data_IF_387011110027
#
_entry.id   IF_387011110027
#
_cell.length_a   1.000
_cell.length_b   1.000
_cell.length_c   1.000
_cell.angle_alpha   90.00
_cell.angle_beta   90.00
_cell.angle_gamma   90.00
#
_symmetry.space_group_name_H-M   'P 1'
#
loop_
_entity.id
_entity.type
_entity.pdbx_description
1 polymer ?
#
# COMPACT_ATOMS: atom_id res chain seq x y z
N UNK A 1 84.70 -13.92 3.38
CA UNK A 1 84.59 -13.03 1.97
C UNK A 1 83.84 -12.20 2.11
N UNK A 2 84.36 -10.63 1.85
CA UNK A 2 84.11 -9.49 1.96
C UNK A 2 83.25 -9.41 0.69
N UNK A 3 82.22 -8.23 0.31
CA UNK A 3 81.95 -7.42 -0.12
C UNK A 3 81.09 -6.43 0.57
N UNK A 4 81.28 -5.36 -0.10
CA UNK A 4 80.96 -3.89 0.47
C UNK A 4 80.01 -3.17 0.47
N UNK A 5 79.61 -2.28 0.90
CA UNK A 5 78.79 -0.74 0.94
C UNK A 5 78.80 -0.23 0.24
N UNK A 6 77.78 0.13 -0.82
CA UNK A 6 78.23 1.51 -1.74
C UNK A 6 77.02 2.34 -1.15
N UNK A 7 77.44 3.32 -0.52
CA UNK A 7 76.65 4.70 -0.56
C UNK A 7 75.68 5.78 -1.74
N UNK A 8 74.61 5.34 -2.16
CA UNK A 8 74.38 7.00 -3.03
C UNK A 8 73.45 7.78 -1.93
N UNK A 9 73.72 8.76 -1.99
CA UNK A 9 72.92 9.87 -1.76
C UNK A 9 72.39 10.40 -2.79
N UNK A 10 71.25 10.66 -2.28
CA UNK A 10 70.30 11.28 -3.53
C UNK A 10 69.39 12.14 -3.05
N UNK A 11 69.63 13.98 -3.52
CA UNK A 11 69.31 14.74 -2.98
C UNK A 11 67.51 15.17 -2.46
N UNK A 12 67.13 15.63 -1.77
CA UNK A 12 65.68 15.87 -1.39
C UNK A 12 65.47 17.32 -2.35
N UNK A 13 64.33 17.53 -2.84
CA UNK A 13 63.85 18.78 -3.68
C UNK A 13 62.72 18.81 -2.96
N UNK A 14 62.55 19.62 -2.07
CA UNK A 14 61.20 19.90 -1.72
C UNK A 14 60.42 20.94 -2.44
N UNK A 15 59.47 20.30 -2.94
CA UNK A 15 58.30 21.32 -3.71
C UNK A 15 57.00 21.38 -2.70
N UNK A 16 57.08 22.18 -1.83
CA UNK A 16 55.92 23.11 -1.68
C UNK A 16 54.57 23.17 -2.47
N UNK A 17 53.68 22.39 -2.66
CA UNK A 17 52.35 22.38 -2.94
C UNK A 17 51.68 22.90 -1.92
N UNK A 18 51.46 24.53 -1.92
CA UNK A 18 50.56 24.79 -1.29
C UNK A 18 48.62 24.19 -1.49
N UNK A 19 47.97 23.40 -0.42
CA UNK A 19 47.28 23.23 -0.56
C UNK A 19 45.39 24.37 -0.16
N UNK A 20 45.03 24.91 -0.84
CA UNK A 20 44.47 26.23 -1.18
C UNK A 20 43.10 25.20 -0.18
N UNK A 21 42.74 25.32 1.45
CA UNK A 21 41.71 25.47 1.93
C UNK A 21 40.88 25.75 1.33
N UNK A 22 40.06 25.22 0.49
CA UNK A 22 38.41 26.17 -0.07
C UNK A 22 37.32 25.48 1.41
N UNK A 23 37.28 26.93 1.83
CA UNK A 23 36.14 27.34 2.83
C UNK A 23 34.91 26.95 2.32
N UNK A 24 33.86 26.00 2.86
CA UNK A 24 32.87 25.76 2.44
C UNK A 24 31.95 26.78 3.16
N UNK A 25 31.27 27.59 2.29
CA UNK A 25 30.53 28.68 3.42
C UNK A 25 29.07 27.95 4.06
N UNK A 26 29.14 28.23 5.28
CA UNK A 26 27.94 27.90 6.01
C UNK A 26 26.47 28.82 5.28
N UNK A 27 25.75 27.95 4.53
CA UNK A 27 24.53 27.96 3.90
C UNK A 27 24.07 26.87 3.31
N UNK A 28 23.64 25.73 3.98
CA UNK A 28 22.92 25.02 3.41
C UNK A 28 21.56 25.18 4.07
N UNK A 29 20.60 25.76 3.92
CA UNK A 29 19.13 25.53 4.23
C UNK A 29 18.79 24.07 4.21
N UNK A 30 18.32 23.82 5.30
CA UNK A 30 17.73 22.37 5.48
C UNK A 30 16.44 22.18 4.53
N UNK A 31 16.84 21.25 3.10
CA UNK A 31 15.36 21.29 2.28
C UNK A 31 14.09 20.90 3.11
N UNK A 32 13.16 22.33 3.54
CA UNK A 32 12.04 22.08 3.93
C UNK A 32 11.19 20.47 3.15
N UNK A 33 10.84 19.81 4.31
CA UNK A 33 10.15 18.76 3.58
C UNK A 33 8.89 19.07 2.92
N UNK A 34 8.83 18.94 1.27
CA UNK A 34 8.19 19.35 0.32
C UNK A 34 6.77 18.35 1.19
N UNK A 35 5.88 18.79 1.37
CA UNK A 35 4.43 18.55 1.65
C UNK A 35 4.59 17.76 -0.23
N UNK A 36 3.90 16.74 -0.45
CA UNK A 36 3.49 15.80 -1.73
C UNK A 36 2.52 16.98 -1.93
N UNK A 37 2.57 17.42 -3.76
CA UNK A 37 2.03 18.38 -4.06
C UNK A 37 0.75 18.15 -3.87
N UNK A 38 -0.48 19.13 -3.78
CA UNK A 38 -1.75 18.90 -3.65
C UNK A 38 -2.01 18.04 -4.84
N UNK A 39 -3.13 17.15 -4.90
CA UNK A 39 -3.61 16.50 -6.39
C UNK A 39 -4.56 17.90 -7.22
N UNK A 40 -4.57 17.68 -8.11
CA UNK A 40 -5.10 18.27 -9.16
C UNK A 40 -6.11 17.99 -9.45
N UNK A 41 -6.82 16.80 -8.82
CA UNK A 41 -8.40 16.44 -8.57
C UNK A 41 -9.13 17.12 -7.53
N UNK A 42 -10.34 17.34 -8.13
CA UNK A 42 -11.66 17.59 -6.88
C UNK A 42 -12.16 16.50 -6.96
N UNK A 43 -12.22 16.02 -5.08
CA UNK A 43 -12.90 15.05 -4.47
C UNK A 43 -14.24 15.60 -3.44
N UNK A 44 -14.91 14.74 -4.10
CA UNK A 44 -16.28 14.72 -2.57
C UNK A 44 -15.71 14.20 -1.57
N UNK A 45 -16.06 14.82 -0.28
CA UNK A 45 -15.43 14.16 1.21
C UNK A 45 -17.13 13.32 1.69
N UNK A 46 -17.20 12.35 2.01
CA UNK A 46 -18.43 11.62 2.49
C UNK A 46 -18.17 10.48 4.01
N UNK A 47 -19.49 11.08 4.32
CA UNK A 47 -19.04 10.29 5.66
C UNK A 47 -20.21 9.27 5.87
N UNK A 48 -20.37 8.18 6.04
CA UNK A 48 -21.64 7.17 6.53
C UNK A 48 -21.78 6.78 8.03
N UNK A 49 -22.37 6.76 8.58
CA UNK A 49 -22.62 5.52 10.01
C UNK A 49 -23.12 4.49 10.12
N UNK A 50 -22.64 3.35 10.17
CA UNK A 50 -23.51 1.95 10.36
C UNK A 50 -23.73 1.19 11.70
N UNK A 51 -24.99 1.44 11.81
CA UNK A 51 -25.24 1.45 13.12
C UNK A 51 -25.21 -0.45 13.59
N UNK A 52 -24.50 -0.37 14.50
CA UNK A 52 -24.62 -1.75 15.42
C UNK A 52 -23.92 -2.85 14.36
N UNK A 53 -22.73 -2.37 13.92
CA UNK A 53 -21.75 -3.00 12.73
C UNK A 53 -21.17 -4.45 13.69
N UNK A 54 -21.81 -5.51 13.25
CA UNK A 54 -20.95 -6.94 14.12
C UNK A 54 -19.96 -7.41 13.23
N UNK A 55 -19.01 -7.41 13.92
CA UNK A 55 -17.58 -7.86 13.10
C UNK A 55 -17.51 -9.47 13.37
N UNK A 56 -16.57 -9.98 12.38
CA UNK A 56 -16.59 -12.03 12.54
C UNK A 56 -16.08 -12.25 13.43
N UNK A 57 -15.82 -11.71 14.49
CA UNK A 57 -15.29 -12.08 16.11
C UNK A 57 -16.68 -12.06 16.52
N UNK A 58 -17.75 -11.78 16.22
CA UNK A 58 -18.92 -11.53 17.56
C UNK A 58 -19.27 -9.96 18.02
N UNK A 59 -18.35 -9.24 17.70
CA UNK A 59 -18.10 -8.58 18.68
C UNK A 59 -19.09 -7.15 17.98
N UNK A 60 -19.76 -5.96 18.71
CA UNK A 60 -20.37 -5.06 18.14
C UNK A 60 -19.82 -3.49 18.35
N UNK A 61 -19.87 -2.87 17.18
CA UNK A 61 -19.33 -1.64 17.05
C UNK A 61 -20.99 -0.74 17.36
N UNK A 62 -21.64 -0.12 18.18
CA UNK A 62 -22.45 0.31 18.00
C UNK A 62 -22.90 1.31 16.96
N UNK A 63 -22.06 1.79 16.65
CA UNK A 63 -21.40 2.86 15.50
C UNK A 63 -20.47 2.87 14.67
N UNK A 64 -20.02 2.24 13.72
CA UNK A 64 -18.86 2.07 12.30
C UNK A 64 -18.78 3.42 11.67
N UNK A 65 -18.69 4.09 11.90
CA UNK A 65 -18.20 5.38 10.51
C UNK A 65 -17.25 5.02 9.73
N UNK A 66 -17.56 4.95 8.31
CA UNK A 66 -16.72 5.23 7.17
C UNK A 66 -16.84 5.99 6.25
N UNK A 67 -15.69 6.62 6.36
CA UNK A 67 -15.49 8.23 5.21
C UNK A 67 -14.96 7.45 4.21
N UNK A 68 -14.95 8.30 3.14
CA UNK A 68 -14.71 7.98 1.85
C UNK A 68 -14.69 8.78 0.64
N UNK A 69 -13.76 9.37 -0.03
CA UNK A 69 -13.75 10.19 -1.11
C UNK A 69 -14.89 9.67 -2.42
N UNK A 70 -15.16 10.16 -3.77
CA UNK A 70 -15.42 10.04 -4.77
C UNK A 70 -15.33 11.41 -6.03
N UNK A 71 -14.50 10.38 -7.06
CA UNK A 71 -14.39 11.45 -8.47
C UNK A 71 -15.66 11.47 -9.59
N UNK A 72 -15.82 11.98 -10.06
CA UNK A 72 -16.33 11.51 -11.38
C UNK A 72 -18.41 11.41 -10.79
N UNK A 73 -19.23 11.48 -11.15
CA UNK A 73 -20.21 11.19 -11.87
C UNK A 73 -21.27 9.90 -11.60
N UNK A 74 -22.21 8.93 -10.76
CA UNK A 74 -22.46 8.14 -11.01
C UNK A 74 -23.66 8.10 -12.38
N UNK A 75 -23.68 7.20 -12.77
CA UNK A 75 -24.62 6.95 -14.65
C UNK A 75 -24.95 5.68 -14.23
N UNK A 76 -26.00 5.27 -14.77
CA UNK A 76 -27.16 4.42 -14.35
C UNK A 76 -27.92 4.23 -15.46
N UNK A 77 -28.06 2.81 -15.99
CA UNK A 77 -28.31 2.29 -17.24
C UNK A 77 -29.87 2.78 -17.41
N UNK A 78 -30.34 2.07 -18.36
CA UNK A 78 -31.76 1.82 -18.77
C UNK A 78 -32.54 1.07 -17.98
N UNK A 79 -31.89 0.14 -17.18
CA UNK A 79 -33.13 -0.56 -16.34
C UNK A 79 -32.66 0.14 -14.73
N UNK A 80 -31.89 1.45 -14.63
CA UNK A 80 -31.87 1.88 -13.59
C UNK A 80 -30.19 1.56 -12.71
N UNK A 81 -29.86 0.46 -13.27
CA UNK A 81 -28.78 0.03 -12.42
C UNK A 81 -27.22 1.10 -12.23
N UNK A 82 -26.31 1.05 -11.65
CA UNK A 82 -25.17 1.60 -11.61
C UNK A 82 -24.01 0.53 -12.81
N UNK A 83 -23.75 1.49 -13.94
CA UNK A 83 -22.59 0.68 -15.07
C UNK A 83 -21.43 1.77 -14.55
N UNK A 84 -20.59 2.66 -14.44
CA UNK A 84 -20.21 3.27 -14.13
C UNK A 84 -18.90 3.06 -12.87
N UNK A 85 -19.52 2.69 -12.17
CA UNK A 85 -18.79 3.04 -10.72
C UNK A 85 -17.58 1.88 -10.71
N UNK A 86 -16.41 2.74 -10.41
CA UNK A 86 -15.31 1.95 -9.95
C UNK A 86 -14.51 1.83 -8.55
N UNK A 87 -14.68 0.90 -7.76
CA UNK A 87 -14.09 1.12 -6.45
C UNK A 87 -12.26 0.71 -6.14
N UNK A 88 -11.91 1.56 -5.71
CA UNK A 88 -10.06 1.88 -5.42
C UNK A 88 -9.90 1.68 -4.49
N UNK A 89 -9.32 0.23 -3.93
CA UNK A 89 -8.84 0.47 -2.49
C UNK A 89 -7.37 -0.06 -2.06
N UNK A 90 -7.20 1.01 -1.08
CA UNK A 90 -5.70 1.04 -0.98
C UNK A 90 -5.03 0.19 0.19
N UNK A 91 -3.67 0.48 0.33
CA UNK A 91 -2.96 -0.30 1.10
C UNK A 91 -2.51 -0.41 2.40
N UNK A 92 -2.25 -0.90 3.16
CA UNK A 92 -1.90 -1.35 4.82
C UNK A 92 -1.23 -0.35 5.23
N UNK A 93 -2.21 0.73 6.10
CA UNK A 93 -1.21 2.00 6.49
C UNK A 93 -1.71 3.54 5.70
N UNK A 94 -2.94 3.07 4.67
CA UNK A 94 -2.99 3.83 3.66
C UNK A 94 -4.44 4.49 4.04
N UNK A 95 -5.39 5.18 3.22
CA UNK A 95 -6.43 5.52 2.83
C UNK A 95 -6.99 6.27 1.96
N UNK A 96 -8.11 7.20 2.04
CA UNK A 96 -8.84 7.48 0.71
C UNK A 96 -8.06 8.32 -0.10
N UNK A 97 -6.83 9.20 0.24
CA UNK A 97 -6.10 9.67 -0.47
C UNK A 97 -4.78 9.22 -0.58
N UNK A 98 -4.52 7.63 -0.48
CA UNK A 98 -3.37 7.34 -1.04
C UNK A 98 -3.17 6.82 -2.65
N UNK A 99 -4.20 6.44 -3.02
CA UNK A 99 -4.47 6.55 -4.60
C UNK A 99 -3.97 8.32 -5.63
N UNK A 100 -4.51 8.99 -4.61
CA UNK A 100 -4.78 10.34 -5.14
C UNK A 100 -3.28 10.67 -5.41
N UNK A 101 -2.28 10.34 -4.99
CA UNK A 101 -0.50 10.47 -5.67
C UNK A 101 -0.75 10.40 -7.10
N UNK A 102 0.80 11.84 -7.41
CA UNK A 102 0.50 11.97 -8.95
C UNK A 102 0.85 10.78 -9.88
N UNK A 103 1.89 9.68 -9.08
CA UNK A 103 2.39 8.57 -10.18
C UNK A 103 0.88 7.71 -10.35
N UNK A 104 0.12 7.89 -9.84
CA UNK A 104 -1.17 6.88 -9.87
C UNK A 104 -2.30 8.11 -10.06
N UNK A 105 -2.57 9.07 -9.93
CA UNK A 105 -3.51 9.85 -10.17
C UNK A 105 -4.06 10.64 -11.70
N UNK A 106 -2.37 10.82 -11.32
CA UNK A 106 -2.54 11.99 -12.96
C UNK A 106 -2.41 10.96 -14.12
N UNK A 107 -1.92 9.68 -14.00
CA UNK A 107 -1.86 8.68 -15.22
C UNK A 107 -3.29 8.14 -15.38
N UNK A 108 -3.66 7.87 -14.30
CA UNK A 108 -5.47 7.22 -15.20
C UNK A 108 -6.33 7.74 -14.95
N UNK A 109 -6.38 9.11 -14.28
CA UNK A 109 -7.92 9.90 -13.72
C UNK A 109 -7.95 10.84 -15.04
N UNK A 110 -7.27 11.29 -15.52
CA UNK A 110 -7.16 12.62 -17.20
C UNK A 110 -8.35 12.02 -18.04
N UNK A 111 -9.00 13.05 -18.85
CA UNK A 111 -9.82 12.40 -20.21
C UNK A 111 -8.84 11.15 -20.39
N UNK A 112 -9.80 10.26 -21.23
CA UNK A 112 -9.29 9.40 -22.28
C UNK A 112 -7.89 8.39 -21.44
N UNK A 113 -7.81 8.50 -20.24
CA UNK A 113 -7.19 7.62 -19.54
C UNK A 113 -8.10 6.70 -19.14
N UNK A 114 -6.98 5.26 -18.59
CA UNK A 114 -8.27 4.22 -17.96
C UNK A 114 -8.90 3.87 -16.95
N UNK A 115 -9.41 4.87 -16.46
CA UNK A 115 -9.79 5.60 -15.20
C UNK A 115 -10.68 6.42 -15.16
N UNK A 116 -10.71 7.48 -16.22
CA UNK A 116 -11.46 8.95 -17.26
C UNK A 116 -12.49 9.25 -16.15
N UNK A 117 -12.21 9.91 -15.18
CA UNK A 117 -13.24 10.94 -14.11
C UNK A 117 -14.69 11.32 -14.79
N UNK A 118 -14.01 11.57 -16.30
CA UNK A 118 -15.47 12.13 -17.27
C UNK A 118 -17.02 10.73 -17.54
N UNK A 119 -15.74 9.96 -17.34
CA UNK A 119 -16.57 8.57 -17.38
C UNK A 119 -17.05 7.81 -16.51
N UNK A 120 -16.22 7.52 -15.38
CA UNK A 120 -16.46 6.41 -14.35
C UNK A 120 -16.36 7.40 -12.73
N UNK A 121 -17.23 6.74 -12.09
CA UNK A 121 -17.88 7.26 -10.82
C UNK A 121 -16.49 6.46 -9.94
N UNK A 122 -15.84 7.22 -9.46
CA UNK A 122 -14.54 6.58 -9.02
C UNK A 122 -14.59 6.82 -6.90
N UNK A 123 -14.75 5.93 -6.41
CA UNK A 123 -15.13 5.39 -4.90
C UNK A 123 -13.54 5.10 -4.08
N UNK A 124 -13.20 5.89 -3.64
CA UNK A 124 -12.09 5.45 -2.84
C UNK A 124 -12.40 5.69 -1.42
N UNK A 125 -12.91 4.44 -0.53
CA UNK A 125 -13.04 4.28 0.80
C UNK A 125 -11.80 4.76 1.57
N UNK A 126 -11.74 5.08 3.05
CA UNK A 126 -10.81 4.49 4.06
C UNK A 126 -11.32 2.61 4.41
N UNK A 127 -10.51 2.54 4.56
CA UNK A 127 -10.78 1.13 5.57
C UNK A 127 -11.05 1.17 7.21
N UNK A 128 -11.50 0.07 7.30
CA UNK A 128 -12.00 0.18 9.35
C UNK A 128 -10.56 -0.10 9.58
N UNK A 129 -10.71 0.89 10.83
CA UNK A 129 -8.86 0.89 11.08
C UNK A 129 -7.87 1.91 10.44
N UNK A 130 -8.41 2.43 9.37
CA UNK A 130 -7.65 3.26 9.12
C UNK A 130 -8.11 4.54 8.32
N UNK A 131 -7.47 6.20 8.21
CA UNK A 131 -7.95 7.34 7.70
C UNK A 131 -8.64 8.09 8.48
N UNK A 132 -10.37 8.49 7.90
CA UNK A 132 -11.24 9.02 8.85
C UNK A 132 -12.05 7.80 9.73
N UNK A 133 -11.89 6.64 9.00
CA UNK A 133 -12.66 5.70 9.25
C UNK A 133 -12.57 5.25 11.12
N UNK A 134 -13.94 4.66 11.86
CA UNK A 134 -13.63 4.08 12.59
C UNK A 134 -12.25 3.44 13.20
N UNK A 135 -11.62 3.42 14.45
CA UNK A 135 -10.13 3.12 14.54
C UNK A 135 -9.70 2.92 16.12
N UNK A 136 -9.06 1.87 16.39
CA UNK A 136 -8.44 1.90 18.32
C UNK A 136 -7.87 3.16 18.48
N UNK A 137 -7.45 4.20 17.84
CA UNK A 137 -6.92 5.52 18.32
C UNK A 137 -8.18 6.44 18.41
N UNK A 138 -9.15 6.44 17.85
CA UNK A 138 -10.56 7.05 18.94
C UNK A 138 -10.70 7.23 19.38
N UNK A 139 -10.13 6.40 20.60
CA UNK A 139 -10.35 5.97 22.18
C UNK A 139 -11.09 4.87 22.80
N UNK A 140 -11.25 3.86 21.67
CA UNK A 140 -11.00 2.29 22.70
C UNK A 140 -9.81 1.56 22.51
N UNK A 141 -8.73 2.26 22.12
CA UNK A 141 -7.65 1.82 22.11
C UNK A 141 -7.65 0.68 21.70
N UNK A 142 -6.67 -0.64 23.04
CA UNK A 142 -6.72 -2.32 22.37
C UNK A 142 -7.65 -2.95 22.50
N UNK A 143 -9.32 -2.11 22.91
CA UNK A 143 -10.68 -2.79 23.35
C UNK A 143 -11.18 -2.51 21.62
N UNK A 144 -10.92 -1.92 20.68
CA UNK A 144 -11.41 -1.82 19.34
C UNK A 144 -11.89 -3.29 19.06
N UNK A 145 -13.00 -3.50 18.54
CA UNK A 145 -13.11 -4.66 18.00
C UNK A 145 -11.99 -5.60 16.83
N UNK A 146 -11.63 -6.80 16.76
CA UNK A 146 -10.35 -7.20 16.16
C UNK A 146 -11.28 -7.42 14.64
N UNK A 147 -11.37 -6.58 13.85
CA UNK A 147 -11.68 -6.46 12.42
C UNK A 147 -10.60 -7.34 12.13
N UNK A 148 -10.92 -7.82 10.23
CA UNK A 148 -10.53 -8.79 9.52
C UNK A 148 -10.46 -8.01 8.09
N UNK A 149 -10.04 -8.72 6.93
CA UNK A 149 -10.60 -8.19 5.56
C UNK A 149 -12.30 -8.83 5.15
N UNK A 150 -12.59 -9.24 5.76
CA UNK A 150 -14.22 -9.73 5.31
C UNK A 150 -14.93 -9.03 6.24
N UNK A 151 -14.20 -8.53 7.10
CA UNK A 151 -15.36 -7.11 8.00
C UNK A 151 -14.92 -6.08 7.11
N UNK A 152 -14.39 -5.49 6.43
CA UNK A 152 -13.35 -4.48 5.47
C UNK A 152 -14.32 -4.55 4.08
N UNK A 153 -14.47 -5.72 4.04
CA UNK A 153 -15.29 -5.81 2.32
C UNK A 153 -16.88 -5.80 2.68
N UNK A 154 -17.63 -6.11 4.04
CA UNK A 154 -18.87 -6.30 4.24
C UNK A 154 -18.85 -4.98 4.95
N UNK A 155 -17.91 -3.92 5.25
CA UNK A 155 -18.48 -2.49 5.07
C UNK A 155 -18.41 -1.96 4.13
N UNK A 156 -17.71 -1.85 3.17
CA UNK A 156 -17.47 -1.54 1.85
C UNK A 156 -18.54 -1.94 1.32
N UNK A 157 -19.50 -2.92 1.42
CA UNK A 157 -20.89 -3.02 0.42
C UNK A 157 -21.61 -2.50 1.30
N UNK A 158 -21.37 -2.88 2.74
CA UNK A 158 -22.74 -1.77 2.74
C UNK A 158 -22.88 0.12 3.15
N UNK A 159 -21.22 -0.16 2.62
CA UNK A 159 -21.42 1.75 2.01
C UNK A 159 -21.57 1.79 0.98
N UNK A 160 -21.19 0.83 -0.20
CA UNK A 160 -22.01 0.90 -1.44
C UNK A 160 -23.85 1.40 -1.68
N UNK A 161 -24.51 0.10 -1.23
CA UNK A 161 -25.93 0.13 -0.81
C UNK A 161 -26.25 1.73 -0.21
N UNK A 162 -25.55 1.85 0.79
CA UNK A 162 -26.11 3.15 1.53
C UNK A 162 -26.36 4.43 0.30
N UNK A 163 -24.98 4.62 -0.51
CA UNK A 163 -25.17 5.59 -1.34
C UNK A 163 -25.79 5.33 -3.03
N UNK A 164 -26.33 3.93 -2.74
CA UNK A 164 -27.56 3.24 -3.60
C UNK A 164 -26.23 2.96 -5.50
N UNK A 165 -25.50 2.37 -4.48
CA UNK A 165 -24.23 1.80 -6.04
C UNK A 165 -24.22 0.28 -5.98
N UNK A 166 -25.07 -0.27 -6.33
CA UNK A 166 -25.78 -1.65 -6.72
C UNK A 166 -24.96 -2.68 -7.59
N UNK A 167 -24.25 -1.93 -8.67
CA UNK A 167 -22.78 -2.77 -8.96
C UNK A 167 -21.85 -2.20 -9.60
N UNK A 168 -20.53 -2.62 -9.67
CA UNK A 168 -19.39 -2.19 -9.90
C UNK A 168 -18.80 -2.85 -11.55
N UNK A 169 -18.27 -1.65 -11.84
CA UNK A 169 -17.76 -1.51 -13.22
C UNK A 169 -16.66 -2.41 -12.87
N UNK A 170 -15.83 -2.25 -11.74
CA UNK A 170 -14.05 -2.59 -11.63
C UNK A 170 -13.77 -2.14 -9.99
N UNK A 171 -13.25 -3.59 -9.54
CA UNK A 171 -12.73 -3.23 -8.34
C UNK A 171 -10.99 -3.30 -8.56
N UNK A 172 -10.37 -2.15 -8.25
CA UNK A 172 -8.74 -2.33 -8.35
C UNK A 172 -8.21 -2.37 -7.27
N UNK A 173 -7.29 -3.09 -6.34
CA UNK A 173 -7.38 -3.12 -5.00
C UNK A 173 -5.68 -2.97 -5.13
N UNK A 174 -4.96 -2.37 -4.41
CA UNK A 174 -3.50 -2.48 -4.04
C UNK A 174 -2.85 -2.80 -3.01
N UNK A 175 -2.07 -3.81 -2.85
CA UNK A 175 -1.51 -4.44 -1.48
C UNK A 175 -2.29 -5.09 -0.65
N UNK A 176 -2.97 -4.51 0.60
CA UNK A 176 -4.31 -4.84 1.21
C UNK A 176 -5.58 -4.86 0.11
N UNK A 177 -5.50 -3.69 -0.23
CA UNK A 177 -6.38 -3.96 -1.10
C UNK A 177 -6.72 -4.74 -2.25
N UNK A 178 -5.54 -5.21 -2.64
CA UNK A 178 -5.46 -6.91 -3.64
C UNK A 178 -5.76 -7.76 -2.98
N UNK A 179 -5.65 -7.81 -1.70
CA UNK A 179 -6.31 -8.99 -0.85
C UNK A 179 -7.66 -9.16 -0.66
N UNK A 180 -8.19 -7.59 -0.42
CA UNK A 180 -9.87 -7.15 -0.09
C UNK A 180 -10.15 -7.76 -1.83
N UNK A 181 -9.63 -7.38 -2.80
CA UNK A 181 -10.48 -7.84 -4.28
C UNK A 181 -10.80 -9.54 -4.29
N UNK A 182 -9.38 -10.27 -4.14
CA UNK A 182 -10.08 -11.57 -3.98
C UNK A 182 -11.45 -11.83 -2.63
N UNK A 183 -11.35 -11.24 -1.80
CA UNK A 183 -12.61 -11.33 -0.78
C UNK A 183 -13.44 -10.88 -1.41
N UNK A 184 -13.77 -9.91 -2.10
CA UNK A 184 -15.01 -9.67 -3.20
C UNK A 184 -15.66 -10.39 -3.92
N UNK A 185 -14.24 -10.73 -4.68
CA UNK A 185 -14.56 -11.58 -5.85
C UNK A 185 -15.45 -13.10 -5.33
N UNK A 186 -14.78 -13.64 -4.53
CA UNK A 186 -15.13 -14.71 -3.69
C UNK A 186 -16.47 -14.81 -2.97
N UNK A 187 -17.07 -13.66 -2.36
CA UNK A 187 -17.64 -13.43 -1.43
C UNK A 187 -19.35 -12.46 -2.23
N UNK A 188 -18.66 -11.87 -3.44
CA UNK A 188 -20.24 -11.15 -4.07
C UNK A 188 -19.90 -11.29 -5.95
N UNK A 189 -19.81 -12.80 -6.26
CA UNK A 189 -19.10 -12.80 -7.35
C UNK A 189 -19.90 -12.10 -8.79
N UNK A 190 -20.63 -11.70 -8.29
CA UNK A 190 -22.02 -10.89 -9.30
C UNK A 190 -22.06 -9.30 -9.18
N UNK A 191 -21.08 -9.02 -8.23
CA UNK A 191 -21.26 -7.56 -8.03
C UNK A 191 -20.56 -6.56 -8.62
N UNK A 192 -19.17 -7.28 -9.49
CA UNK A 192 -18.36 -6.28 -10.17
C UNK A 192 -18.20 -7.08 -11.63
N UNK A 193 -18.16 -6.24 -12.71
CA UNK A 193 -17.79 -6.58 -13.99
C UNK A 193 -16.58 -7.42 -13.65
N UNK A 194 -15.29 -6.56 -13.16
CA UNK A 194 -14.13 -7.12 -13.47
C UNK A 194 -13.16 -6.93 -12.01
N UNK A 195 -12.09 -7.56 -12.03
CA UNK A 195 -11.31 -7.26 -10.87
C UNK A 195 -9.92 -7.29 -11.14
N UNK A 196 -9.46 -6.23 -10.34
CA UNK A 196 -7.78 -5.87 -10.60
C UNK A 196 -7.00 -5.82 -9.58
N UNK A 197 -6.68 -6.96 -8.94
CA UNK A 197 -5.60 -7.33 -7.36
C UNK A 197 -4.40 -6.83 -8.03
N UNK A 198 -3.87 -6.01 -7.67
CA UNK A 198 -2.66 -5.72 -7.44
C UNK A 198 -1.18 -5.68 -6.21
N UNK A 199 -0.56 -6.54 -6.49
CA UNK A 199 0.70 -6.69 -5.55
C UNK A 199 0.33 -7.62 -4.41
N UNK A 200 -0.34 -8.61 -4.71
CA UNK A 200 -0.98 -9.76 -3.12
C UNK A 200 -0.69 -11.29 -3.92
N UNK A 201 -0.78 -12.29 -2.84
CA UNK A 201 -0.80 -13.52 -2.97
C UNK A 201 -2.54 -14.03 -2.83
N UNK A 202 -3.13 -14.78 -3.14
CA UNK A 202 -4.49 -14.81 -2.66
C UNK A 202 -4.21 -16.53 -1.93
N UNK A 203 -3.54 -16.74 -1.22
CA UNK A 203 -3.37 -17.29 0.35
C UNK A 203 -3.43 -16.82 1.13
N UNK A 204 -3.39 -18.01 2.24
CA UNK A 204 -3.01 -17.40 3.85
C UNK A 204 -1.46 -16.44 3.58
N UNK A 205 -1.55 -15.77 4.45
CA UNK A 205 -0.37 -14.74 4.78
C UNK A 205 0.69 -15.78 5.58
N UNK A 206 1.45 -16.26 5.02
CA UNK A 206 2.87 -17.11 6.00
C UNK A 206 4.17 -16.93 5.60
N UNK A 207 4.87 -16.75 6.03
CA UNK A 207 6.82 -17.15 5.57
C UNK A 207 6.73 -15.79 5.96
N UNK A 208 7.83 -15.00 5.32
CA UNK A 208 8.59 -13.86 5.06
C UNK A 208 7.24 -12.83 5.66
N UNK A 209 6.01 -13.09 5.02
CA UNK A 209 5.25 -11.79 5.08
C UNK A 209 4.46 -11.56 6.39
N UNK A 210 4.28 -12.83 6.99
CA UNK A 210 3.61 -13.34 8.20
C UNK A 210 4.75 -12.91 9.78
N UNK A 211 5.94 -13.56 9.30
CA UNK A 211 7.09 -12.77 9.73
C UNK A 211 7.14 -11.54 10.51
N UNK A 212 7.33 -10.33 9.10
CA UNK A 212 7.14 -9.25 9.44
C UNK A 212 6.54 -8.18 10.08
N UNK A 213 5.08 -9.07 9.69
CA UNK A 213 4.11 -8.44 10.51
C UNK A 213 3.94 -8.74 11.78
N UNK A 214 4.75 -9.74 12.37
CA UNK A 214 4.21 -10.32 13.51
C UNK A 214 5.68 -9.29 14.42
N UNK A 215 6.54 -9.59 13.82
CA UNK A 215 7.85 -8.85 14.75
C UNK A 215 7.81 -7.26 14.77
N UNK A 216 6.71 -6.63 13.85
CA UNK A 216 6.49 -5.03 13.83
C UNK A 216 5.37 -5.37 14.85
N UNK A 217 4.59 -6.31 14.96
CA UNK A 217 3.40 -6.08 15.97
C UNK A 217 4.07 -6.66 17.51
N UNK A 218 4.86 -7.23 17.60
CA UNK A 218 5.73 -7.31 19.16
C UNK A 218 6.51 -6.62 18.95
N UNK A 219 7.24 -5.60 18.36
CA UNK A 219 8.15 -4.71 18.54
C UNK A 219 6.86 -3.55 19.74
N UNK A 220 6.25 -3.51 19.14
CA UNK A 220 5.04 -2.13 19.91
C UNK A 220 4.56 -2.83 21.05
N UNK A 221 4.15 -3.73 21.30
CA UNK A 221 4.01 -5.05 22.40
C UNK A 221 4.39 -5.34 23.54
N UNK A 222 5.99 -5.73 22.95
CA UNK A 222 7.30 -5.14 23.75
C UNK A 222 7.79 -3.75 24.25
N UNK A 223 7.40 -3.08 24.29
CA UNK A 223 7.83 -1.14 24.80
C UNK A 223 6.86 -1.33 26.23
N UNK A 224 7.47 -1.04 26.75
CA UNK A 224 6.40 -0.81 28.00
C UNK A 224 5.65 0.18 28.13
N UNK A 225 6.18 1.08 27.52
CA UNK A 225 5.51 2.82 27.21
C UNK A 225 4.06 2.26 26.35
N UNK A 226 3.78 0.72 26.28
CA UNK A 226 2.42 0.75 25.15
C UNK A 226 1.66 0.51 26.27
N UNK A 227 1.87 -0.13 27.34
CA UNK A 227 0.62 -0.04 28.58
C UNK A 227 -0.43 -1.09 28.41
N UNK A 228 -0.24 -2.00 27.48
CA UNK A 228 -1.16 -2.82 26.91
C UNK A 228 -2.09 -2.15 26.39
N UNK A 229 -1.71 -0.94 25.13
CA UNK A 229 -2.40 -0.42 24.11
C UNK A 229 -3.12 0.99 25.30
N UNK A 230 -2.91 1.09 26.46
CA UNK A 230 -3.45 2.17 26.93
C UNK A 230 -2.22 3.16 27.22
N UNK A 231 -1.36 3.44 26.18
CA UNK A 231 -0.07 4.82 26.56
C UNK A 231 -1.14 5.97 26.51
N UNK A 232 -0.72 7.06 27.05
CA UNK A 232 -0.21 8.30 27.27
C UNK A 232 0.68 9.41 26.45
N UNK A 233 1.43 8.38 25.62
CA UNK A 233 2.26 9.04 24.53
C UNK A 233 2.78 7.73 24.25
N UNK A 234 3.08 7.91 22.62
CA UNK A 234 3.22 7.23 22.01
C UNK A 234 4.53 6.08 22.35
N UNK A 235 4.48 4.94 22.46
CA UNK A 235 5.70 3.89 22.34
C UNK A 235 6.46 4.12 21.58
N UNK A 236 7.81 4.85 21.41
CA UNK A 236 8.28 5.54 20.29
C UNK A 236 9.34 4.39 20.08
N UNK A 237 10.01 3.85 21.07
CA UNK A 237 10.61 2.29 20.78
C UNK A 237 10.43 1.56 19.70
N UNK A 238 9.01 0.58 20.16
CA UNK A 238 8.36 -0.22 19.53
C UNK A 238 8.13 0.48 18.19
N UNK A 239 7.35 1.91 17.97
CA UNK A 239 6.84 2.14 16.79
C UNK A 239 8.32 2.40 15.71
N UNK A 240 9.44 2.83 16.51
CA UNK A 240 10.43 2.52 16.07
C UNK A 240 11.10 1.45 15.24
N UNK A 241 11.42 0.74 15.55
CA UNK A 241 11.53 -0.85 15.11
C UNK A 241 10.01 -1.35 13.99
N UNK A 242 8.85 -1.04 14.58
CA UNK A 242 8.34 -1.54 13.67
C UNK A 242 7.90 -1.18 12.23
N UNK A 243 8.49 0.39 12.13
CA UNK A 243 8.81 1.23 11.15
C UNK A 243 9.85 0.89 10.36
N UNK A 244 11.06 -0.02 11.28
CA UNK A 244 12.02 0.35 10.24
C UNK A 244 11.95 -1.52 9.58
N UNK A 245 11.12 -2.31 10.56
CA UNK A 245 10.14 -3.63 9.40
C UNK A 245 9.80 -3.23 8.51
N UNK A 246 8.96 -2.43 8.43
CA UNK A 246 8.04 -1.62 7.44
C UNK A 246 8.87 -1.32 6.22
N UNK A 247 9.70 -0.49 6.26
CA UNK A 247 11.01 -0.09 5.52
C UNK A 247 11.62 -0.85 4.70
N UNK A 248 11.95 -1.55 5.07
CA UNK A 248 12.25 -3.19 4.48
C UNK A 248 11.62 -3.85 3.58
N UNK A 249 10.49 -4.07 4.49
CA UNK A 249 9.55 -4.96 3.73
C UNK A 249 8.60 -4.27 1.92
N UNK A 250 8.49 -3.01 2.75
CA UNK A 250 8.54 -2.30 1.00
C UNK A 250 9.30 -1.81 0.02
N UNK A 251 11.15 -2.13 0.50
CA UNK A 251 11.77 -1.72 -0.29
C UNK A 251 12.45 -2.01 -1.72
N UNK A 252 13.33 -1.60 -2.70
CA UNK A 252 13.91 -2.24 -3.81
C UNK A 252 15.24 -2.33 -3.44
N UNK A 253 15.61 -2.63 -4.11
CA UNK A 253 17.45 -2.65 -4.09
C UNK A 253 17.99 -1.44 -4.96
N UNK A 254 17.44 -1.14 -6.14
CA UNK A 254 17.45 -0.87 -6.80
C UNK A 254 17.69 0.61 -6.67
N UNK A 255 16.14 0.69 -6.54
CA UNK A 255 15.66 2.35 -5.77
C UNK A 255 16.52 3.14 -4.30
N UNK A 256 16.50 1.39 -3.51
CA UNK A 256 17.20 2.42 -2.25
C UNK A 256 18.64 2.64 -2.41
N UNK A 257 19.16 2.21 -4.02
CA UNK A 257 20.81 2.10 -4.32
C UNK A 257 20.75 3.51 -5.15
N UNK A 258 19.65 4.23 -5.66
CA UNK A 258 19.54 5.03 -5.87
C UNK A 258 19.41 6.26 -5.01
N UNK A 259 18.42 6.22 -4.08
CA UNK A 259 17.78 6.83 -3.10
C UNK A 259 19.10 7.17 -1.98
N UNK A 260 20.17 6.31 -1.76
CA UNK A 260 20.97 6.23 -1.19
C UNK A 260 22.67 5.91 -1.32
N UNK A 261 22.77 6.07 -2.35
CA UNK A 261 23.89 5.68 -2.79
C UNK A 261 25.27 5.74 -2.18
N UNK A 262 25.18 6.70 -1.11
CA UNK A 262 26.69 6.60 0.15
C UNK A 262 26.20 6.06 1.35
N UNK A 263 27.57 5.78 2.20
CA UNK A 263 27.23 5.14 3.93
C UNK A 263 26.10 6.35 4.22
N UNK A 264 26.58 7.74 4.28
CA UNK A 264 25.88 9.21 5.29
C UNK A 264 24.33 8.89 4.48
N UNK A 265 24.27 8.96 3.34
CA UNK A 265 22.89 9.23 2.64
C UNK A 265 22.25 8.17 3.40
N UNK A 266 22.51 6.72 3.51
CA UNK A 266 21.96 5.37 3.66
C UNK A 266 21.35 5.45 5.27
N UNK A 267 22.75 6.18 6.33
CA UNK A 267 21.82 6.65 7.68
C UNK A 267 21.22 7.63 7.46
N UNK A 268 21.48 8.95 7.39
CA UNK A 268 20.24 9.88 7.13
C UNK A 268 18.94 9.62 6.27
N UNK A 269 18.47 8.45 5.02
CA UNK A 269 17.76 8.13 5.08
C UNK A 269 16.96 7.16 6.04
N UNK A 270 17.23 6.44 6.47
CA UNK A 270 16.74 5.71 8.18
C UNK A 270 16.29 6.74 8.82
N UNK A 271 17.05 7.82 9.28
CA UNK A 271 16.84 8.53 10.66
C UNK A 271 15.36 9.89 9.54
N UNK A 272 15.44 10.29 8.49
CA UNK A 272 14.06 11.08 7.84
C UNK A 272 12.63 10.25 7.59
N UNK A 273 13.11 8.86 7.77
CA UNK A 273 11.70 7.80 7.31
C UNK A 273 11.27 7.77 8.66
N UNK A 274 12.19 7.55 9.70
CA UNK A 274 11.73 7.16 11.26
C UNK A 274 10.97 8.23 11.24
N UNK A 275 11.42 9.62 11.22
CA UNK A 275 10.63 10.87 11.98
C UNK A 275 9.61 11.16 11.50
N UNK A 276 9.27 10.59 10.35
CA UNK A 276 8.21 11.08 9.49
C UNK A 276 7.28 9.98 10.15
N UNK A 277 7.61 8.32 9.85
CA UNK A 277 6.26 7.91 10.41
C UNK A 277 6.03 7.72 11.53
N UNK A 278 6.94 7.89 12.79
CA UNK A 278 6.40 7.52 13.76
C UNK A 278 5.93 8.86 14.35
N UNK A 279 6.09 10.13 13.93
CA UNK A 279 5.11 11.14 13.81
C UNK A 279 3.70 11.32 13.33
N UNK A 280 3.17 10.37 11.96
CA UNK A 280 2.31 9.92 11.72
C UNK A 280 1.64 8.71 11.82
N UNK A 281 2.20 7.86 12.90
CA UNK A 281 1.48 6.32 13.21
C UNK A 281 1.35 6.07 14.43
N UNK A 282 0.19 5.58 14.96
CA UNK A 282 -0.34 5.80 15.98
C UNK A 282 -0.31 4.13 16.51
N UNK A 283 -0.10 3.64 17.67
CA UNK A 283 0.90 2.20 17.82
C UNK A 283 -0.18 0.97 17.67
N UNK A 284 -1.99 1.61 18.61
CA UNK A 284 -3.16 0.41 18.44
C UNK A 284 -3.12 0.36 16.69
N UNK A 285 -3.24 1.51 15.90
CA UNK A 285 -3.54 1.48 14.87
C UNK A 285 -2.88 0.56 14.05
N UNK A 286 -1.55 0.79 13.87
CA UNK A 286 -0.56 -0.25 13.63
C UNK A 286 -0.57 -1.58 13.75
N UNK A 287 -1.02 -2.54 15.09
CA UNK A 287 -1.17 -3.65 15.35
C UNK A 287 -2.32 -3.92 14.95
N UNK A 288 -3.36 -2.99 14.95
CA UNK A 288 -4.54 -3.57 14.32
C UNK A 288 -4.58 -3.90 12.85
N UNK A 289 -4.24 -3.09 12.15
CA UNK A 289 -4.43 -3.06 10.54
C UNK A 289 -3.27 -4.08 10.13
N UNK A 290 -2.18 -4.36 10.55
CA UNK A 290 -1.03 -5.52 10.75
C UNK A 290 -2.00 -7.18 10.82
N UNK A 291 -2.79 -6.83 12.09
CA UNK A 291 -3.50 -8.40 12.16
C UNK A 291 -4.72 -8.96 11.60
N UNK A 292 -5.35 -7.63 10.90
CA UNK A 292 -6.59 -7.54 10.36
C UNK A 292 -6.35 -8.74 9.20
N UNK A 293 -5.10 -9.50 8.66
CA UNK A 293 -4.79 -10.42 7.93
C UNK A 293 -4.15 -11.62 8.25
N UNK A 294 -4.56 -11.73 9.77
CA UNK A 294 -4.54 -12.95 10.80
C UNK A 294 -5.49 -14.45 10.14
N UNK A 295 -6.75 -13.78 9.73
CA UNK A 295 -7.37 -15.17 9.08
C UNK A 295 -7.15 -15.06 7.81
N UNK A 296 -6.98 -14.53 6.61
CA UNK A 296 -6.88 -14.47 5.15
C UNK A 296 -6.14 -15.61 4.34
N UNK A 297 -7.02 -15.85 3.73
CA UNK A 297 -6.81 -17.37 2.87
C UNK A 297 -7.97 -17.69 1.89
N UNK A 298 -8.24 -16.77 0.69
CA UNK A 298 -9.21 -16.56 0.10
C UNK A 298 -8.88 -18.43 -1.24
N UNK A 299 -7.51 -18.97 -0.75
CA UNK A 299 -7.37 -20.02 -1.59
C UNK A 299 -8.77 -21.32 -1.56
N UNK A 300 -9.21 -21.41 -0.48
CA UNK A 300 -10.23 -22.75 -0.93
C UNK A 300 -11.88 -22.42 -1.68
N UNK A 301 -11.71 -21.05 -2.26
CA UNK A 301 -12.95 -20.38 -3.03
C UNK A 301 -12.44 -19.63 -4.25
N UNK A 302 -11.29 -19.95 -4.34
CA UNK A 302 -10.84 -19.00 -5.63
C UNK A 302 -11.76 -19.67 -7.20
N UNK A 303 -12.33 -20.47 -7.27
CA UNK A 303 -13.38 -21.13 -8.43
C UNK A 303 -14.43 -20.54 -7.95
N UNK A 304 -15.29 -19.53 -6.72
CA UNK A 304 -16.36 -18.71 -7.04
C UNK A 304 -15.88 -17.50 -7.60
N UNK A 305 -14.92 -17.36 -8.17
CA UNK A 305 -14.43 -15.78 -9.04
C UNK A 305 -14.73 -15.92 -10.26
N UNK A 306 -15.86 -15.82 -10.60
CA UNK A 306 -16.46 -15.25 -12.08
C UNK A 306 -16.23 -14.35 -12.86
N UNK A 307 -15.89 -13.19 -12.24
CA UNK A 307 -15.54 -11.93 -13.29
C UNK A 307 -14.26 -12.40 -13.52
N UNK A 308 -13.92 -11.58 -14.55
CA UNK A 308 -12.55 -11.42 -14.98
C UNK A 308 -11.81 -10.84 -14.23
N UNK A 309 -10.41 -11.24 -13.85
CA UNK A 309 -9.01 -10.87 -13.24
C UNK A 309 -8.00 -10.70 -13.94
N UNK A 310 -7.34 -9.21 -13.97
CA UNK A 310 -5.75 -8.81 -14.24
C UNK A 310 -5.61 -9.17 -12.56
N UNK A 311 -4.80 -9.46 -12.57
CA UNK A 311 -3.52 -9.74 -11.46
C UNK A 311 -2.56 -9.59 -11.77
N UNK A 312 -1.93 -8.67 -11.12
CA UNK A 312 -0.53 -7.84 -11.36
C UNK A 312 0.09 -7.80 -9.89
N UNK A 313 1.35 -8.27 -10.33
CA UNK A 313 2.30 -8.29 -8.86
C UNK A 313 3.92 -7.62 -9.86
N UNK A 314 4.85 -7.25 -9.37
CA UNK A 314 6.48 -6.80 -9.43
C UNK A 314 7.21 -7.73 -9.62
N UNK A 315 8.46 -8.47 -10.17
CA UNK A 315 9.07 -9.62 -9.93
C UNK A 315 10.29 -8.55 -8.43
N UNK A 316 10.62 -7.43 -8.35
CA UNK A 316 11.17 -7.23 -7.55
C UNK A 316 10.19 -6.87 -6.08
N UNK A 317 8.86 -7.47 -5.72
CA UNK A 317 8.59 -6.87 -4.98
C UNK A 317 8.87 -8.41 -3.55
N UNK A 318 9.44 -7.20 -2.55
CA UNK A 318 9.93 -8.76 -0.92
C UNK A 318 8.78 -9.17 -0.48
N UNK A 319 7.38 -8.65 -0.50
CA UNK A 319 6.78 -9.43 0.09
C UNK A 319 6.10 -10.17 -0.44
N UNK A 320 5.91 -10.11 -2.08
CA UNK A 320 5.12 -10.97 -2.86
C UNK A 320 5.82 -11.78 -4.07
N UNK A 321 7.05 -12.43 -2.86
CA UNK A 321 8.57 -12.55 -4.20
C UNK A 321 8.23 -13.61 -5.16
N UNK A 322 8.29 -13.86 -6.42
CA UNK A 322 8.02 -14.81 -7.71
C UNK A 322 8.35 -15.81 -7.90
N UNK A 323 9.66 -16.04 -6.87
CA UNK A 323 10.00 -17.12 -6.63
C UNK A 323 9.51 -18.48 -5.54
N UNK A 324 8.22 -17.88 -5.10
CA UNK A 324 7.16 -18.57 -4.52
C UNK A 324 6.44 -19.64 -5.27
N UNK A 325 6.07 -19.42 -6.89
CA UNK A 325 5.70 -20.01 -7.97
C UNK A 325 4.34 -20.43 -7.31
N UNK A 326 3.50 -19.05 -6.44
CA UNK A 326 2.21 -19.22 -6.00
C UNK A 326 1.37 -18.41 -7.14
N UNK A 327 2.05 -17.42 -7.65
CA UNK A 327 1.20 -16.96 -8.40
C UNK A 327 0.24 -17.83 -9.84
N UNK A 328 1.53 -18.48 -10.52
CA UNK A 328 1.92 -19.35 -11.43
C UNK A 328 0.53 -20.42 -11.58
N UNK A 329 0.32 -21.27 -9.75
CA UNK A 329 0.07 -22.17 -9.20
C UNK A 329 -1.74 -21.48 -8.76
N UNK A 330 -2.25 -20.14 -8.44
CA UNK A 330 -3.52 -19.92 -8.21
C UNK A 330 -4.19 -19.52 -9.61
N UNK A 331 -3.70 -18.50 -9.94
CA UNK A 331 -3.90 -18.09 -11.25
C UNK A 331 -5.21 -18.89 -12.21
N UNK A 332 -4.74 -20.58 -11.80
CA UNK A 332 -5.16 -21.92 -12.98
C UNK A 332 -6.27 -22.09 -11.88
N UNK A 333 -6.79 -21.39 -11.10
CA UNK A 333 -8.02 -22.07 -10.11
C UNK A 333 -9.31 -21.13 -10.71
N UNK A 334 -8.25 -19.55 -11.04
CA UNK A 334 -9.55 -18.79 -11.45
C UNK A 334 -10.06 -19.30 -13.10
N UNK A 335 -11.01 -19.10 -13.95
CA UNK A 335 -11.18 -19.47 -15.23
C UNK A 335 -11.18 -18.31 -15.76
N UNK A 336 -11.32 -17.05 -15.45
CA UNK A 336 -11.46 -15.72 -16.43
C UNK A 336 -10.27 -14.52 -15.70
N UNK A 337 -8.70 -15.38 -14.80
CA UNK A 337 -7.85 -15.29 -14.94
C UNK A 337 -6.89 -14.68 -15.39
N UNK A 338 -5.97 -13.69 -15.68
CA UNK A 338 -4.77 -13.43 -16.67
C UNK A 338 -3.59 -12.88 -15.30
N UNK A 339 -2.39 -13.68 -14.98
CA UNK A 339 -1.63 -12.87 -14.01
C UNK A 339 -0.38 -12.22 -14.69
N UNK A 340 -0.22 -11.08 -14.55
CA UNK A 340 0.97 -10.74 -15.01
C UNK A 340 2.28 -10.21 -13.37
N UNK A 341 3.50 -10.73 -14.27
CA UNK A 341 4.80 -10.53 -13.43
C UNK A 341 5.20 -9.20 -14.18
N UNK A 342 5.29 -8.13 -14.12
CA UNK A 342 6.44 -6.97 -14.23
C UNK A 342 7.77 -7.34 -14.19
N UNK A 343 8.55 -7.28 -14.88
CA UNK A 343 9.80 -7.76 -14.60
C UNK A 343 10.53 -6.31 -13.96
N UNK A 344 11.66 -6.53 -13.22
CA UNK A 344 12.05 -5.44 -12.69
C UNK A 344 12.88 -4.85 -13.40
N UNK A 345 12.64 -3.21 -13.43
CA UNK A 345 13.17 -2.30 -14.26
C UNK A 345 13.62 -1.26 -13.42
N UNK A 346 14.37 -0.47 -14.06
CA UNK A 346 14.73 1.10 -13.22
C UNK A 346 13.50 1.71 -12.50
N UNK A 347 11.98 1.75 -13.26
CA UNK A 347 10.73 2.11 -13.21
C UNK A 347 9.94 1.46 -12.15
N UNK A 348 10.43 0.45 -11.66
CA UNK A 348 10.12 -0.16 -11.03
C UNK A 348 10.15 0.01 -9.05
N UNK A 349 9.78 -0.47 -8.31
CA UNK A 349 9.90 0.06 -6.81
C UNK A 349 9.60 -1.64 -6.08
N UNK A 350 10.10 -2.09 -6.10
CA UNK A 350 9.32 -3.37 -5.31
C UNK A 350 7.84 -3.50 -5.05
N UNK A 351 7.76 -4.04 -3.89
CA UNK A 351 6.41 -3.38 -3.29
C UNK A 351 5.35 -2.49 -3.90
N UNK A 352 6.56 -0.97 -3.90
CA UNK A 352 5.51 0.05 -4.35
C UNK A 352 5.43 0.48 -5.90
N UNK A 353 4.95 -0.79 -6.68
CA UNK A 353 5.09 -0.95 -8.44
C UNK A 353 3.97 -0.41 -8.49
N UNK A 354 2.99 -1.29 -7.61
CA UNK A 354 1.70 -1.22 -7.59
C UNK A 354 0.98 0.77 -7.52
N UNK A 355 1.73 1.72 -7.00
CA UNK A 355 1.23 3.11 -7.34
C UNK A 355 1.48 3.59 -8.36
N UNK A 356 2.78 2.88 -9.16
CA UNK A 356 3.51 3.66 -10.41
C UNK A 356 2.72 3.20 -11.25
N UNK A 357 1.59 3.89 -11.80
CA UNK A 357 0.40 3.32 -12.81
C UNK A 357 1.35 2.89 -14.42
N UNK A 358 2.11 4.29 -14.89
CA UNK A 358 3.02 3.85 -15.89
C UNK A 358 3.45 3.18 -16.42
N UNK A 359 3.77 2.01 -15.01
CA UNK A 359 4.50 0.70 -15.59
C UNK A 359 3.26 -0.08 -16.03
N UNK A 360 1.72 -0.31 -15.55
CA UNK A 360 0.86 -1.42 -15.65
C UNK A 360 -0.19 -0.59 -16.62
N UNK A 361 -0.33 0.59 -16.98
CA UNK A 361 -1.35 1.00 -17.28
C UNK A 361 -2.38 0.06 -18.17
N UNK A 362 -1.65 0.08 -19.07
CA UNK A 362 -1.43 -0.76 -20.60
C UNK A 362 -2.41 -2.22 -20.64
N UNK A 363 -1.64 -2.65 -19.48
CA UNK A 363 -2.29 -4.01 -19.49
C UNK A 363 -4.18 -3.80 -18.79
N UNK A 364 -4.12 -2.40 -17.63
CA UNK A 364 -5.70 -2.25 -17.71
C UNK A 364 -6.55 -1.94 -18.70
N UNK A 365 -5.80 -0.98 -19.15
CA UNK A 365 -6.61 -0.21 -20.75
C UNK A 365 -7.09 -1.35 -21.32
N UNK A 366 -6.06 -2.51 -21.64
CA UNK A 366 -6.44 -3.93 -22.66
C UNK A 366 -7.74 -4.84 -21.80
N UNK A 367 -7.24 -4.73 -20.71
CA UNK A 367 -8.51 -5.51 -19.85
C UNK A 367 -9.77 -4.78 -19.67
N UNK A 368 -9.92 -3.86 -19.70
CA UNK A 368 -10.96 -2.84 -19.46
C UNK A 368 -11.86 -2.94 -20.86
N UNK A 369 -11.42 -3.07 -22.10
CA UNK A 369 -11.47 -2.87 -23.78
C UNK A 369 -12.23 -4.56 -23.55
N UNK A 370 -11.55 -4.79 -22.83
CA UNK A 370 -11.55 -6.95 -23.29
C UNK A 370 -12.69 -7.47 -22.74
N UNK A 371 -13.57 -6.56 -21.21
CA UNK A 371 -14.10 -7.10 -20.28
C UNK A 371 -15.17 -6.45 -20.59
N UNK A 372 -16.33 -6.84 -21.02
CA UNK A 372 -17.97 -6.14 -21.17
C UNK A 372 -18.54 -5.61 -19.82
N UNK A 373 -19.42 -4.90 -19.97
CA UNK A 373 -20.28 -4.83 -18.22
C UNK A 373 -21.53 -5.87 -18.24
N UNK A 374 -21.30 -6.31 -17.50
CA UNK A 374 -22.37 -7.69 -17.22
C UNK A 374 -24.17 -6.88 -17.43
N UNK A 375 -24.47 -5.73 -16.94
CA UNK A 375 -25.39 -4.55 -16.51
C UNK A 375 -25.21 -3.94 -17.56
#
# INVERSE_FOLDING_TARGET
MHFRASQLALAAALLSTAFASAQAGPNSTPATAQSAPASQWSTADHTIILPNFRFGTGEILPELKLHFITLGEPHRNAAGHTDNAVLLLHGTGGNAHSLMNPLFSDVLFGPGAALDITKYFLILPDDIGHGENSKPSDGLHARFPAYDYDDMVRGQRMMLDAIKVDHLRLILGTSMGCMQTFVWGETYPDFADALAPFACLPIQIAGRNRIMRYMAIQAIKQDPAWMGGEYKTEPVEGLRTANEIVMIMGSSPLQMQKQAPTRALAEQYVDNYLAQRIASTDANDLIFYFNASRNYDPSPHLDRITAPVLWINSADDFINPPELGIAETMVKRMPHARFILLPVSDATRGHGTHTVAAVWKDYLVEFLRATEPKL
#
